data_IF_420589815349
#
_entry.id   IF_420589815349
#
_cell.length_a   1.000
_cell.length_b   1.000
_cell.length_c   1.000
_cell.angle_alpha   90.00
_cell.angle_beta   90.00
_cell.angle_gamma   90.00
#
_symmetry.space_group_name_H-M   'P 1'
#
loop_
_entity.id
_entity.type
_entity.pdbx_description
1 polymer ?
#
# COMPACT_ATOMS: atom_id res chain seq x y z
N UNK A 1 4.00 -13.61 -20.85
CA UNK A 1 3.94 -12.75 -19.99
C UNK A 1 3.16 -13.69 -19.01
N UNK A 2 3.48 -14.45 -17.65
CA UNK A 2 2.80 -15.08 -17.34
C UNK A 2 3.12 -15.37 -15.85
N UNK A 3 3.63 -14.38 -14.89
CA UNK A 3 3.82 -14.92 -13.06
C UNK A 3 3.06 -14.66 -12.31
N UNK A 4 2.48 -14.01 -12.91
CA UNK A 4 1.57 -13.02 -11.90
C UNK A 4 -0.06 -12.91 -12.18
N UNK A 5 -1.33 -13.29 -11.40
CA UNK A 5 -2.72 -12.83 -11.90
C UNK A 5 -2.68 -11.75 -11.43
N UNK A 6 -3.40 -10.58 -12.75
CA UNK A 6 -3.63 -9.20 -12.82
C UNK A 6 -4.58 -9.05 -11.64
N UNK A 7 -5.12 -9.92 -11.06
CA UNK A 7 -5.79 -9.63 -9.31
C UNK A 7 -4.97 -9.70 -8.56
N UNK A 8 -3.62 -10.03 -8.27
CA UNK A 8 -2.49 -9.96 -7.35
C UNK A 8 -1.81 -8.69 -7.05
N UNK A 9 -2.07 -7.69 -8.23
CA UNK A 9 -1.17 -6.55 -8.44
C UNK A 9 -1.94 -5.38 -7.93
N UNK A 10 -1.42 -4.61 -7.10
CA UNK A 10 -2.20 -3.73 -6.43
C UNK A 10 -1.55 -2.19 -6.76
N UNK A 11 -0.40 -2.54 -7.51
CA UNK A 11 0.66 -1.40 -7.54
C UNK A 11 1.59 -1.27 -8.79
N UNK A 12 1.87 -0.27 -9.08
CA UNK A 12 3.13 -0.18 -9.86
C UNK A 12 4.15 0.62 -9.30
N UNK A 13 5.52 0.96 -9.78
CA UNK A 13 6.53 1.69 -9.38
C UNK A 13 6.85 1.80 -11.06
N UNK A 14 6.39 3.24 -11.53
CA UNK A 14 6.63 3.92 -12.77
C UNK A 14 7.80 4.95 -12.50
N UNK A 15 8.30 4.85 -13.75
CA UNK A 15 9.71 5.59 -14.03
C UNK A 15 11.12 5.74 -13.09
N UNK A 16 11.99 6.00 -13.48
CA UNK A 16 13.12 6.38 -12.59
C UNK A 16 13.05 6.79 -11.09
N UNK A 17 12.25 7.57 -11.20
CA UNK A 17 11.84 7.83 -9.08
C UNK A 17 11.07 7.37 -8.67
N UNK A 18 10.92 5.83 -9.27
CA UNK A 18 10.01 4.75 -8.90
C UNK A 18 8.44 5.15 -7.88
N UNK A 19 8.11 5.83 -8.25
CA UNK A 19 6.77 6.74 -8.23
C UNK A 19 5.48 5.23 -7.90
N UNK A 20 4.88 5.20 -7.04
CA UNK A 20 3.97 4.16 -6.85
C UNK A 20 2.63 4.70 -7.11
N UNK A 21 2.15 3.79 -8.46
CA UNK A 21 0.65 4.22 -9.09
C UNK A 21 -0.08 3.25 -8.92
N UNK A 22 -1.42 3.30 -7.94
CA UNK A 22 -2.18 2.21 -7.83
C UNK A 22 -3.04 1.46 -9.40
N UNK A 23 -3.77 0.65 -9.73
CA UNK A 23 -4.45 0.42 -10.51
C UNK A 23 -5.50 1.21 -11.22
N UNK A 24 -6.34 1.82 -10.37
CA UNK A 24 -6.99 2.89 -10.66
C UNK A 24 -6.34 4.00 -11.28
N UNK A 25 -5.13 4.62 -10.93
CA UNK A 25 -4.38 5.66 -11.37
C UNK A 25 -3.36 4.91 -12.41
N UNK A 26 -3.36 4.10 -12.77
CA UNK A 26 -2.02 3.52 -13.54
C UNK A 26 -2.98 3.33 -14.91
N UNK A 27 -2.05 3.80 -16.00
CA UNK A 27 -2.60 4.09 -17.53
C UNK A 27 -2.12 2.50 -17.97
N UNK A 28 -3.01 1.68 -19.11
CA UNK A 28 -2.25 0.68 -19.61
C UNK A 28 -0.83 0.94 -20.32
N UNK A 29 -0.38 1.60 -20.74
CA UNK A 29 0.31 1.86 -21.16
C UNK A 29 2.04 1.84 -20.03
N UNK A 30 1.37 1.96 -19.39
CA UNK A 30 2.64 1.79 -17.92
C UNK A 30 2.42 0.29 -17.53
N UNK A 31 1.31 0.11 -17.76
CA UNK A 31 1.11 -1.86 -17.10
C UNK A 31 2.10 -2.02 -18.51
N UNK A 32 2.14 -2.38 -19.72
CA UNK A 32 2.74 -2.80 -20.56
C UNK A 32 4.45 -2.34 -20.57
N UNK A 33 5.01 -1.10 -20.09
CA UNK A 33 6.21 -0.71 -19.84
C UNK A 33 6.65 -1.14 -18.27
N UNK A 34 5.85 -1.62 -17.40
CA UNK A 34 6.12 -1.77 -16.34
C UNK A 34 6.84 -3.11 -16.44
N UNK A 35 8.03 -3.57 -15.59
CA UNK A 35 8.61 -5.22 -15.39
C UNK A 35 8.82 -5.41 -14.19
N UNK A 36 8.47 -6.82 -14.42
CA UNK A 36 7.99 -7.15 -13.14
C UNK A 36 8.62 -7.22 -11.41
N UNK A 37 9.79 -6.48 -11.68
CA UNK A 37 10.60 -6.30 -10.86
C UNK A 37 9.62 -4.87 -10.05
N UNK A 38 9.05 -4.15 -10.66
CA UNK A 38 8.91 -3.20 -10.77
C UNK A 38 6.95 -3.20 -10.25
N UNK A 39 6.31 -4.38 -10.27
CA UNK A 39 5.42 -4.84 -9.80
C UNK A 39 5.33 -5.09 -8.42
N UNK A 40 4.02 -4.24 -7.40
CA UNK A 40 3.62 -4.19 -6.18
C UNK A 40 2.59 -5.02 -5.49
N UNK A 41 2.66 -6.70 -5.71
CA UNK A 41 1.65 -7.08 -5.55
C UNK A 41 1.40 -7.61 -3.89
N UNK A 42 0.05 -7.58 -3.23
CA UNK A 42 -0.20 -7.24 -1.99
C UNK A 42 0.36 -8.43 -1.18
N UNK A 43 0.98 -9.99 -2.24
CA UNK A 43 1.85 -10.77 -1.13
C UNK A 43 3.17 -10.00 -0.86
N UNK A 44 3.32 -8.92 -1.46
CA UNK A 44 4.32 -7.93 -0.91
C UNK A 44 4.22 -7.23 -0.28
N UNK A 45 2.83 -6.67 -0.18
CA UNK A 45 3.00 -5.84 1.34
C UNK A 45 2.80 -6.54 2.30
N UNK A 46 2.09 -7.41 2.25
CA UNK A 46 1.72 -8.49 3.49
C UNK A 46 3.05 -9.09 4.11
N UNK A 47 3.84 -9.65 3.20
CA UNK A 47 5.09 -10.32 3.74
C UNK A 47 6.56 -9.39 4.62
N UNK A 48 6.26 -7.53 4.36
CA UNK A 48 7.18 -7.17 4.47
C UNK A 48 6.87 -5.76 5.03
N UNK A 49 5.92 -6.00 5.89
CA UNK A 49 5.35 -4.92 7.07
C UNK A 49 5.33 -3.56 6.09
N UNK A 50 5.68 -2.94 4.67
CA UNK A 50 5.43 -1.94 4.69
C UNK A 50 4.08 -1.56 3.88
N UNK A 51 4.04 -0.11 4.15
CA UNK A 51 2.90 0.80 3.35
C UNK A 51 3.23 1.19 2.36
N UNK A 52 2.71 0.88 1.10
CA UNK A 52 2.38 1.62 0.21
C UNK A 52 1.53 2.50 -0.34
N UNK A 53 1.71 4.00 -0.57
CA UNK A 53 1.03 4.64 -0.93
C UNK A 53 0.71 5.28 -2.48
N UNK A 54 -0.15 5.69 -3.07
CA UNK A 54 -0.29 5.74 -4.18
C UNK A 54 0.02 7.85 -4.70
N UNK A 55 1.22 7.65 -5.92
CA UNK A 55 1.78 9.22 -5.75
C UNK A 55 0.58 9.61 -6.12
N UNK A 56 -0.66 9.60 -6.78
CA UNK A 56 -1.46 10.48 -7.45
C UNK A 56 -2.33 10.21 -7.06
N UNK A 57 -3.19 9.44 -6.01
CA UNK A 57 -4.71 9.43 -5.48
C UNK A 57 -4.02 9.67 -3.76
N UNK A 58 -3.18 9.74 -3.39
CA UNK A 58 -2.56 10.27 -2.09
C UNK A 58 -3.02 8.46 -1.06
N UNK A 59 -3.64 8.27 -1.81
CA UNK A 59 -4.81 6.42 -1.29
C UNK A 59 -3.42 5.79 -0.77
N UNK A 60 -3.88 5.41 0.80
CA UNK A 60 -2.67 3.95 1.08
C UNK A 60 -3.39 2.90 0.57
N UNK A 61 -2.50 1.90 -0.07
CA UNK A 61 -2.42 0.74 -0.62
C UNK A 61 -2.74 -0.37 0.24
N UNK A 62 -3.74 -0.65 0.61
CA UNK A 62 -4.11 -1.82 1.96
C UNK A 62 -4.04 -2.98 1.20
N UNK A 63 -3.15 -4.02 1.96
CA UNK A 63 -3.86 -5.31 1.96
C UNK A 63 -5.55 -5.38 2.90
N UNK A 64 -6.22 -6.03 2.51
CA UNK A 64 -7.34 -6.28 3.20
C UNK A 64 -7.10 -6.90 4.53
N UNK A 65 -6.20 -6.79 5.54
CA UNK A 65 -6.13 -7.03 6.78
C UNK A 65 -7.27 -6.95 6.99
N UNK A 66 -8.42 -8.44 7.43
CA UNK A 66 -9.28 -8.88 8.30
C UNK A 66 -9.05 -8.36 9.47
N UNK A 67 -9.28 -7.60 10.12
CA UNK A 67 -9.33 -6.66 11.61
C UNK A 67 -8.26 -6.81 12.28
N UNK A 68 -7.80 -5.68 12.48
CA UNK A 68 -6.93 -5.44 13.29
C UNK A 68 -6.49 -3.80 13.79
N UNK A 69 -7.56 -3.14 13.57
CA UNK A 69 -7.57 -1.63 14.22
C UNK A 69 -8.09 -1.78 15.19
N UNK A 70 -8.05 -1.84 16.32
CA UNK A 70 -8.11 -1.19 17.53
C UNK A 70 -7.06 -1.52 18.64
N UNK A 71 -6.35 -0.65 18.27
CA UNK A 71 -5.21 0.17 19.29
C UNK A 71 -4.92 1.28 19.43
N UNK A 72 -6.20 2.30 19.70
CA UNK A 72 -6.16 3.68 20.44
C UNK A 72 -4.91 3.22 21.51
N UNK A 73 -3.66 3.75 21.70
CA UNK A 73 -3.15 4.34 23.01
C UNK A 73 -3.40 5.95 22.99
N UNK A 74 -4.64 5.95 23.77
CA UNK A 74 -4.90 7.12 24.07
C UNK A 74 -4.33 7.02 25.84
N UNK A 75 -3.28 7.15 26.31
CA UNK A 75 -3.11 6.60 27.37
C UNK A 75 -3.51 8.03 28.71
N UNK A 76 -4.10 7.52 28.98
CA UNK A 76 -4.35 7.87 30.73
C UNK A 76 -3.23 8.94 30.89
N UNK A 77 -3.95 10.12 31.95
CA UNK A 77 -3.40 10.96 32.14
C UNK A 77 -3.95 11.52 33.32
N UNK A 78 -4.09 10.87 35.05
CA UNK A 78 -4.63 10.72 36.02
C UNK A 78 -5.50 11.98 36.26
N UNK A 79 -6.79 11.93 36.62
CA UNK A 79 -6.90 12.93 37.58
C UNK A 79 -6.24 13.04 39.07
N UNK A 80 -5.47 14.04 39.46
CA UNK A 80 -5.14 14.10 40.45
C UNK A 80 -5.88 15.89 41.33
N UNK A 81 -6.45 14.78 42.02
CA UNK A 81 -7.04 15.24 43.42
C UNK A 81 -6.80 16.64 44.18
N UNK A 82 -7.41 17.21 44.48
CA UNK A 82 -7.62 17.72 45.19
C UNK A 82 -6.42 19.09 46.14
N UNK A 83 -6.87 20.53 46.03
CA UNK A 83 -6.40 20.97 47.30
C UNK A 83 -7.20 22.43 47.22
#
# INVERSE_FOLDING_TARGET
>A
MGIYRDEEIVALRVGETRQVICRDCSTPQQWTDTKEDDIITQQSIDKKDFVYFCDTCKKRLKVQEGKSSAVQPSRLVSSKTSQ
#
